data_IF_676676781232
#
_entry.id   IF_676676781232
#
_cell.length_a   1.000
_cell.length_b   1.000
_cell.length_c   1.000
_cell.angle_alpha   90.00
_cell.angle_beta   90.00
_cell.angle_gamma   90.00
#
_symmetry.space_group_name_H-M   'P 1'
#
loop_
_entity.id
_entity.type
_entity.pdbx_description
1 polymer ?
#
# COMPACT_ATOMS: atom_id res chain seq x y z
N UNK A 1 23.27 10.69 1.99
CA UNK A 1 24.21 9.03 0.90
C UNK A 1 24.25 7.96 2.21
N UNK A 2 24.58 8.13 3.25
CA UNK A 2 25.12 6.77 4.30
C UNK A 2 23.59 5.64 4.29
N UNK A 3 22.65 6.30 4.55
CA UNK A 3 21.26 5.63 4.96
C UNK A 3 20.80 4.70 3.51
N UNK A 4 20.84 5.41 2.43
CA UNK A 4 20.87 4.93 1.14
C UNK A 4 22.08 3.36 1.06
N UNK A 5 22.77 4.02 1.18
CA UNK A 5 24.06 2.92 1.43
C UNK A 5 24.02 1.92 2.12
N UNK A 6 23.23 2.07 3.18
CA UNK A 6 23.16 0.95 4.10
C UNK A 6 22.01 0.06 3.67
N UNK A 7 20.85 0.62 3.19
CA UNK A 7 19.70 -0.10 2.91
C UNK A 7 19.87 -0.67 1.54
N UNK A 8 20.61 -0.40 0.58
CA UNK A 8 20.75 -1.16 -0.77
C UNK A 8 21.64 -2.31 -0.32
N UNK A 9 22.67 -2.12 0.13
CA UNK A 9 23.77 -2.94 0.76
C UNK A 9 22.99 -3.96 1.87
N UNK A 10 22.34 -3.61 2.65
CA UNK A 10 21.51 -4.87 3.45
C UNK A 10 20.55 -5.37 2.37
N UNK A 11 19.86 -4.89 1.59
CA UNK A 11 18.87 -5.83 0.85
C UNK A 11 19.87 -6.12 -0.14
N UNK A 12 20.76 -5.91 -1.15
CA UNK A 12 20.85 -6.60 -2.33
C UNK A 12 22.35 -7.24 -2.22
N UNK A 13 23.37 -6.78 -0.68
CA UNK A 13 24.20 -7.77 -0.88
C UNK A 13 25.52 -7.04 -1.64
N UNK A 14 26.14 -8.15 -2.08
CA UNK A 14 26.98 -7.42 -2.91
C UNK A 14 26.93 -7.27 -4.47
N UNK A 15 25.71 -7.23 -4.79
CA UNK A 15 24.78 -6.81 -6.30
C UNK A 15 24.77 -5.21 -5.49
N UNK A 16 24.35 -4.75 -4.21
CA UNK A 16 24.36 -3.31 -3.87
C UNK A 16 25.14 -2.78 -3.46
N UNK A 17 26.48 -3.45 -3.37
CA UNK A 17 27.73 -2.67 -2.80
C UNK A 17 28.16 -2.26 -4.51
N UNK A 18 28.49 -3.56 -5.07
CA UNK A 18 28.91 -3.34 -7.06
C UNK A 18 27.90 -2.00 -7.61
N UNK A 19 26.41 -2.06 -7.35
CA UNK A 19 25.69 -1.30 -7.78
C UNK A 19 26.25 0.39 -7.52
N UNK A 20 26.99 0.14 -6.01
CA UNK A 20 27.31 1.74 -5.73
C UNK A 20 28.39 2.29 -6.27
N UNK A 21 29.30 1.19 -6.43
CA UNK A 21 30.86 1.62 -7.08
C UNK A 21 30.61 2.17 -7.81
N UNK A 22 29.64 1.27 -9.06
CA UNK A 22 28.98 1.59 -10.47
C UNK A 22 28.06 2.82 -11.04
N UNK A 23 27.55 3.54 -9.75
CA UNK A 23 26.47 4.35 -10.09
C UNK A 23 26.96 5.90 -10.49
N UNK A 24 28.03 6.21 -10.11
CA UNK A 24 28.63 6.87 -11.03
C UNK A 24 28.80 7.58 -12.67
N UNK A 25 29.62 6.05 -13.04
CA UNK A 25 29.64 5.86 -14.49
C UNK A 25 27.94 6.07 -14.69
N UNK A 26 27.16 4.89 -14.58
CA UNK A 26 25.87 4.51 -15.21
C UNK A 26 25.26 6.33 -15.01
N UNK A 27 25.29 7.42 -14.02
CA UNK A 27 24.66 8.50 -13.94
C UNK A 27 25.36 9.47 -15.30
N UNK A 28 26.65 9.14 -15.20
CA UNK A 28 27.00 9.85 -16.68
C UNK A 28 26.70 9.23 -17.78
N UNK A 29 26.77 8.22 -18.19
CA UNK A 29 26.39 7.22 -19.28
C UNK A 29 24.82 7.90 -19.56
N UNK A 30 23.70 8.02 -18.73
CA UNK A 30 22.42 8.10 -18.45
C UNK A 30 22.09 9.83 -18.84
N UNK A 31 23.36 10.42 -18.38
CA UNK A 31 23.30 12.19 -18.78
C UNK A 31 23.47 12.27 -20.26
N UNK A 32 24.69 11.48 -20.46
CA UNK A 32 25.12 11.70 -22.28
C UNK A 32 23.85 11.08 -22.80
N UNK A 33 23.18 10.11 -22.48
CA UNK A 33 22.01 9.31 -23.32
C UNK A 33 20.74 9.86 -23.48
N UNK A 34 20.44 10.59 -22.28
CA UNK A 34 19.01 11.32 -22.29
C UNK A 34 19.46 12.92 -22.40
N UNK A 35 20.63 13.52 -22.81
CA UNK A 35 20.59 15.28 -23.03
C UNK A 35 20.52 16.11 -21.00
N UNK A 36 20.90 15.07 -20.16
CA UNK A 36 20.52 15.53 -18.73
C UNK A 36 21.58 16.61 -18.06
N UNK A 37 21.24 17.56 -17.72
CA UNK A 37 21.81 18.67 -16.97
C UNK A 37 21.52 19.00 -15.57
N UNK A 38 22.50 19.56 -14.64
CA UNK A 38 22.08 19.69 -13.36
C UNK A 38 21.89 18.71 -12.63
N UNK A 39 22.22 17.74 -12.59
CA UNK A 39 21.38 16.51 -11.68
C UNK A 39 22.12 16.73 -10.41
N UNK A 40 21.33 16.63 -9.82
CA UNK A 40 21.66 17.05 -8.05
C UNK A 40 20.45 15.73 -6.83
N UNK A 41 21.19 15.33 -6.44
CA UNK A 41 20.57 14.15 -5.22
C UNK A 41 19.70 14.83 -4.70
N UNK A 42 18.67 14.32 -4.89
CA UNK A 42 17.22 15.00 -3.75
C UNK A 42 17.65 13.97 -2.18
N UNK A 43 17.45 14.89 -1.57
CA UNK A 43 17.39 14.62 0.02
C UNK A 43 16.42 13.68 0.87
N UNK A 44 16.36 12.81 1.97
CA UNK A 44 15.71 12.04 2.18
C UNK A 44 15.23 10.58 1.37
N UNK A 45 16.70 10.28 0.95
CA UNK A 45 16.69 8.81 0.30
C UNK A 45 16.63 7.77 0.53
N UNK A 46 15.62 6.82 0.91
CA UNK A 46 16.02 5.28 1.51
C UNK A 46 16.35 4.31 0.86
N UNK A 47 15.80 4.37 -0.34
CA UNK A 47 15.91 3.23 -0.85
C UNK A 47 16.19 3.18 -2.51
N UNK A 48 16.10 4.37 -3.19
CA UNK A 48 16.60 4.34 -4.70
C UNK A 48 17.13 5.60 -5.07
N UNK A 49 18.39 5.83 -5.57
CA UNK A 49 18.97 6.94 -5.65
C UNK A 49 18.40 7.74 -6.86
N UNK A 50 18.17 9.00 -5.98
CA UNK A 50 16.90 9.77 -7.00
C UNK A 50 17.65 11.13 -7.29
N UNK A 51 17.83 11.82 -7.75
CA UNK A 51 18.79 13.20 -8.93
C UNK A 51 17.30 14.11 -9.43
N UNK A 52 17.56 15.24 -8.85
CA UNK A 52 16.71 16.52 -10.14
C UNK A 52 17.56 16.94 -11.09
N UNK A 53 17.33 17.47 -11.99
CA UNK A 53 17.67 18.06 -12.81
C UNK A 53 16.68 18.59 -13.91
N UNK A 54 17.32 18.72 -15.31
CA UNK A 54 16.96 19.05 -16.18
C UNK A 54 17.47 18.24 -17.73
N UNK A 55 16.16 18.23 -18.39
CA UNK A 55 16.25 17.98 -19.86
C UNK A 55 16.06 19.03 -20.39
N UNK A 56 17.02 19.23 -21.55
CA UNK A 56 16.86 20.59 -22.02
C UNK A 56 16.52 22.18 -20.42
N UNK A 57 14.56 22.46 -21.24
CA UNK A 57 13.90 23.25 -20.23
C UNK A 57 13.18 22.40 -18.82
N UNK A 58 12.95 20.90 -19.31
CA UNK A 58 12.28 20.48 -18.74
C UNK A 58 12.64 19.73 -17.20
N UNK A 59 11.85 20.27 -16.25
CA UNK A 59 12.55 19.48 -15.09
C UNK A 59 12.21 18.34 -14.74
N UNK A 60 12.85 17.26 -14.39
CA UNK A 60 13.16 16.18 -14.22
C UNK A 60 13.44 15.63 -12.88
N UNK A 61 12.54 14.37 -12.52
CA UNK A 61 13.68 13.40 -11.22
C UNK A 61 14.24 11.83 -12.06
N UNK A 62 15.05 11.51 -12.45
CA UNK A 62 15.53 10.26 -12.17
C UNK A 62 15.53 9.84 -11.26
N UNK A 63 15.31 8.36 -10.90
CA UNK A 63 15.23 7.47 -10.28
C UNK A 63 16.39 6.27 -10.72
N UNK A 64 17.12 5.87 -9.98
CA UNK A 64 17.83 4.37 -9.79
C UNK A 64 17.69 3.73 -8.75
N UNK A 65 18.13 2.49 -9.13
CA UNK A 65 18.02 1.25 -8.25
C UNK A 65 18.17 0.14 -8.95
N UNK A 66 18.35 -1.35 -7.74
CA UNK A 66 18.59 -2.26 -8.79
C UNK A 66 17.09 -3.05 -8.31
N UNK A 67 16.05 -2.48 -8.28
CA UNK A 67 14.58 -3.29 -7.91
C UNK A 67 13.72 -2.93 -9.29
N UNK A 68 14.36 -3.91 -10.33
CA UNK A 68 13.43 -4.19 -11.84
C UNK A 68 11.94 -4.20 -11.67
N UNK A 69 11.87 -4.52 -10.83
CA UNK A 69 10.27 -5.45 -11.27
C UNK A 69 9.46 -4.24 -10.46
N UNK A 70 9.92 -3.36 -9.57
CA UNK A 70 9.34 -1.94 -8.49
C UNK A 70 9.45 -1.11 -9.69
N UNK A 71 10.38 -0.79 -10.46
CA UNK A 71 10.43 0.04 -11.03
C UNK A 71 9.31 0.02 -12.16
N UNK A 72 9.62 -1.71 -13.06
CA UNK A 72 8.39 -1.83 -13.89
C UNK A 72 6.92 -1.20 -13.75
N UNK A 73 6.73 -1.74 -12.07
CA UNK A 73 5.52 -1.66 -12.03
C UNK A 73 5.21 0.18 -10.99
N UNK A 74 5.80 0.81 -10.85
CA UNK A 74 6.07 2.22 -10.52
C UNK A 74 5.74 3.05 -11.88
N UNK A 75 6.33 2.64 -12.86
CA UNK A 75 5.68 3.19 -14.12
C UNK A 75 4.54 3.04 -14.58
N UNK A 76 4.34 1.51 -14.53
CA UNK A 76 2.97 0.98 -15.03
C UNK A 76 1.81 1.90 -14.65
N UNK A 77 1.94 2.23 -13.18
CA UNK A 77 1.07 2.60 -12.35
C UNK A 77 0.78 3.95 -12.29
N UNK A 78 2.07 4.59 -12.66
CA UNK A 78 2.26 6.39 -13.54
C UNK A 78 1.54 6.84 -14.88
N UNK A 79 1.72 5.45 -15.26
CA UNK A 79 1.34 5.64 -17.40
C UNK A 79 -0.31 5.47 -17.01
N UNK A 80 -1.13 4.32 -16.29
CA UNK A 80 -1.74 4.07 -15.88
C UNK A 80 -3.00 5.42 -15.24
N UNK A 81 -2.01 6.08 -14.29
CA UNK A 81 -2.54 7.04 -13.81
C UNK A 81 -2.53 8.56 -14.88
N UNK A 82 -1.64 8.65 -15.55
CA UNK A 82 -1.84 9.84 -16.96
C UNK A 82 -3.08 10.70 -17.14
N UNK A 83 -3.10 11.89 -16.77
CA UNK A 83 -4.46 12.39 -16.78
C UNK A 83 -4.98 12.38 -15.43
N UNK A 84 -4.65 11.38 -14.16
CA UNK A 84 -5.47 11.48 -13.52
C UNK A 84 -4.90 12.51 -12.17
N UNK A 85 -3.66 12.77 -12.52
CA UNK A 85 -2.97 13.92 -11.10
C UNK A 85 -1.65 13.12 -10.70
N UNK A 86 -1.20 12.33 -11.79
CA UNK A 86 -0.31 11.93 -11.00
C UNK A 86 1.42 12.24 -12.17
N UNK A 87 2.53 11.73 -11.35
CA UNK A 87 3.61 12.98 -12.39
C UNK A 87 3.80 12.11 -13.85
N UNK A 88 4.13 12.16 -14.97
CA UNK A 88 4.06 11.68 -16.34
C UNK A 88 5.83 11.20 -16.03
N UNK A 89 5.62 9.99 -16.48
CA UNK A 89 7.08 8.69 -17.00
C UNK A 89 7.80 10.01 -18.38
N UNK A 90 8.57 10.21 -18.44
CA UNK A 90 9.31 10.36 -19.44
C UNK A 90 10.11 9.56 -20.54
N UNK A 91 10.46 8.30 -19.71
CA UNK A 91 11.51 7.34 -19.93
C UNK A 91 11.30 6.15 -18.83
N UNK A 92 11.80 4.88 -19.51
CA UNK A 92 11.89 3.57 -18.41
C UNK A 92 13.06 2.80 -19.01
N UNK A 93 13.78 2.27 -18.25
CA UNK A 93 14.81 1.27 -18.68
C UNK A 93 14.11 0.34 -17.73
N UNK A 94 15.66 -0.45 -18.01
CA UNK A 94 15.99 -1.86 -16.12
C UNK A 94 16.69 -0.99 -15.40
N UNK A 95 16.03 -0.94 -14.18
CA UNK A 95 17.02 0.21 -12.96
C UNK A 95 16.77 1.34 -13.10
N UNK A 96 16.01 2.06 -13.87
CA UNK A 96 15.67 3.36 -14.34
C UNK A 96 14.49 3.85 -14.50
N UNK A 97 13.87 4.95 -13.46
CA UNK A 97 13.37 5.86 -14.43
C UNK A 97 13.02 6.97 -14.46
N UNK A 98 13.01 7.36 -15.42
CA UNK A 98 12.92 9.16 -15.28
C UNK A 98 11.30 9.87 -15.74
N UNK A 99 11.05 10.67 -14.90
CA UNK A 99 9.83 11.17 -14.49
C UNK A 99 10.42 13.01 -14.61
N UNK A 100 8.61 13.22 -14.92
CA UNK A 100 8.83 15.30 -14.77
C UNK A 100 8.99 15.31 -13.32
N UNK A 101 9.13 16.26 -13.30
CA UNK A 101 9.33 16.71 -11.67
C UNK A 101 8.27 17.70 -11.56
N UNK A 102 7.38 17.46 -10.31
CA UNK A 102 6.40 18.56 -9.76
C UNK A 102 7.08 20.25 -9.23
N UNK A 103 6.33 21.12 -9.96
CA UNK A 103 6.71 22.73 -9.90
C UNK A 103 6.37 23.32 -8.60
N UNK A 104 6.96 24.06 -7.92
CA UNK A 104 6.73 24.22 -6.41
C UNK A 104 7.25 22.71 -5.64
N UNK A 105 6.98 21.64 -5.83
CA UNK A 105 7.70 20.73 -5.07
C UNK A 105 7.62 20.37 -4.15
N UNK A 106 6.13 21.47 -3.21
CA UNK A 106 6.68 21.19 -1.60
C UNK A 106 5.64 19.88 -1.78
N UNK A 107 5.87 19.16 -1.08
CA UNK A 107 5.53 17.85 -0.06
C UNK A 107 4.07 18.39 0.69
N UNK A 108 3.57 17.56 0.76
CA UNK A 108 1.50 17.66 1.67
C UNK A 108 2.59 17.91 3.11
N UNK A 109 3.47 16.97 3.15
CA UNK A 109 3.75 16.70 4.85
C UNK A 109 4.12 18.08 5.36
N UNK A 110 4.14 19.54 4.95
CA UNK A 110 4.19 20.63 5.14
C UNK A 110 3.02 21.11 6.02
N UNK A 111 1.86 20.23 5.81
CA UNK A 111 0.93 20.75 6.29
C UNK A 111 0.62 19.94 8.16
N UNK A 112 1.35 18.97 8.01
CA UNK A 112 1.33 18.68 9.08
C UNK A 112 1.64 19.35 10.70
N UNK A 113 1.45 19.31 11.26
CA UNK A 113 0.16 19.16 11.70
C UNK A 113 -0.79 20.19 11.77
N UNK A 114 -0.37 21.14 11.60
CA UNK A 114 -1.22 22.85 11.68
C UNK A 114 -2.44 22.58 10.44
N UNK A 115 -2.37 22.15 9.63
CA UNK A 115 -3.54 22.12 8.15
C UNK A 115 -3.91 20.99 7.93
N UNK A 116 -4.20 19.96 8.75
CA UNK A 116 -4.87 18.47 8.61
C UNK A 116 -5.93 18.68 7.91
N UNK A 117 -7.00 19.42 8.09
CA UNK A 117 -8.24 20.01 7.00
C UNK A 117 -7.96 20.03 5.80
N UNK A 118 -6.96 21.13 5.38
CA UNK A 118 -6.67 21.11 4.22
C UNK A 118 -6.08 19.81 3.54
N UNK A 119 -5.06 19.24 3.88
CA UNK A 119 -4.39 17.63 3.86
C UNK A 119 -5.07 16.66 3.74
N UNK A 120 -6.30 16.51 4.20
CA UNK A 120 -7.34 16.09 3.98
C UNK A 120 -8.39 16.38 2.53
N UNK A 121 -8.42 17.60 2.45
CA UNK A 121 -9.36 17.74 1.18
C UNK A 121 -8.32 17.72 -0.36
N UNK A 122 -6.88 17.80 0.18
CA UNK A 122 -5.73 17.52 -1.00
C UNK A 122 -6.48 16.50 -1.09
N UNK A 123 -5.81 15.14 -0.48
CA UNK A 123 -5.86 14.22 -0.18
C UNK A 123 -7.39 13.26 -1.24
N UNK A 124 -7.99 13.87 -0.84
CA UNK A 124 -9.50 13.40 -0.88
C UNK A 124 -9.82 13.84 -2.59
N UNK A 125 -9.53 14.99 -2.91
CA UNK A 125 -8.95 15.52 -4.66
C UNK A 125 -8.04 14.59 -5.09
N UNK A 126 -6.87 13.97 -4.87
CA UNK A 126 -6.46 13.74 -5.42
C UNK A 126 -6.75 11.92 -5.50
N UNK A 127 -7.37 11.44 -4.84
CA UNK A 127 -7.87 10.14 -4.29
C UNK A 127 -9.27 10.00 -5.39
N UNK A 128 -10.52 10.87 -5.62
CA UNK A 128 -11.64 10.88 -6.84
C UNK A 128 -10.45 11.73 -8.27
N UNK A 129 -9.63 11.78 -8.29
CA UNK A 129 -9.00 12.09 -9.63
C UNK A 129 -8.20 10.52 -10.28
N UNK A 130 -7.79 10.02 -9.27
CA UNK A 130 -6.95 8.85 -9.17
C UNK A 130 -8.22 7.51 -9.56
N UNK A 131 -8.90 7.42 -8.97
CA UNK A 131 -9.83 6.64 -8.82
C UNK A 131 -10.85 6.55 -10.12
N UNK A 132 -10.35 7.47 -11.01
CA UNK A 132 -11.02 7.11 -12.71
C UNK A 132 -10.39 6.61 -13.70
N UNK A 133 -8.97 6.20 -13.05
CA UNK A 133 -8.02 5.53 -14.15
C UNK A 133 -9.00 4.14 -14.32
N UNK A 134 -8.76 3.82 -15.73
CA UNK A 134 -10.12 2.83 -16.34
C UNK A 134 -9.33 1.21 -16.26
N UNK A 135 -9.95 0.42 -16.87
CA UNK A 135 -10.07 -0.71 -16.60
C UNK A 135 -8.94 -1.45 -17.21
N UNK A 136 -8.36 -0.80 -18.78
CA UNK A 136 -7.65 -1.82 -19.43
C UNK A 136 -6.22 -2.07 -18.56
N UNK A 137 -5.95 -1.25 -17.52
CA UNK A 137 -4.77 -1.77 -16.58
C UNK A 137 -5.06 -2.72 -15.53
N UNK A 138 -6.40 -2.85 -15.07
CA UNK A 138 -6.21 -3.69 -13.96
C UNK A 138 -5.76 -4.89 -13.84
N UNK A 139 -5.89 -5.57 -15.00
CA UNK A 139 -5.21 -6.61 -15.31
C UNK A 139 -3.54 -6.99 -15.25
N UNK A 140 -3.21 -5.96 -15.00
CA UNK A 140 -1.62 -5.68 -15.05
C UNK A 140 -1.18 -5.58 -13.39
N UNK A 141 -1.96 -5.31 -12.37
CA UNK A 141 -1.93 -4.94 -10.83
C UNK A 141 -2.37 -6.16 -10.36
N UNK A 142 -1.53 -6.58 -9.11
CA UNK A 142 -1.71 -7.66 -8.52
C UNK A 142 -3.02 -7.05 -7.61
N UNK A 143 -3.59 -8.01 -7.15
CA UNK A 143 -4.28 -7.45 -5.89
C UNK A 143 -3.93 -7.08 -4.59
N UNK A 144 -4.66 -6.35 -3.68
CA UNK A 144 -4.44 -6.02 -2.10
C UNK A 144 -4.10 -7.64 -1.43
N UNK A 145 -5.15 -8.61 -1.94
CA UNK A 145 -5.81 -9.95 -1.15
C UNK A 145 -4.46 -10.47 -1.43
N UNK A 146 -3.61 -10.26 -2.27
CA UNK A 146 -2.01 -11.25 -2.24
C UNK A 146 -1.10 -10.62 -1.54
N UNK A 147 -1.16 -8.76 -1.21
CA UNK A 147 -0.63 -8.72 0.02
C UNK A 147 -0.68 -9.32 1.09
N UNK A 148 -2.29 -8.67 1.89
CA UNK A 148 -2.80 -9.66 3.07
C UNK A 148 -2.48 -11.20 3.19
N UNK A 149 -2.27 -11.85 2.07
CA UNK A 149 -1.67 -13.33 2.51
C UNK A 149 -0.38 -13.16 3.65
N UNK A 150 0.53 -12.30 3.78
CA UNK A 150 1.54 -12.16 4.66
C UNK A 150 0.71 -12.38 6.08
N UNK A 151 -0.55 -12.21 6.24
CA UNK A 151 -1.16 -12.39 7.65
C UNK A 151 -1.44 -14.10 8.18
N UNK A 152 -1.48 -14.72 6.88
CA UNK A 152 -1.23 -16.31 7.03
C UNK A 152 -0.20 -16.63 7.71
N UNK A 153 0.63 -16.04 7.48
CA UNK A 153 2.08 -16.70 8.46
C UNK A 153 2.14 -16.61 9.86
N UNK A 154 2.66 -17.52 10.42
CA UNK A 154 2.76 -17.29 11.64
C UNK A 154 4.17 -16.53 12.21
N UNK A 155 3.99 -15.32 13.61
CA UNK A 155 4.71 -14.10 13.78
C UNK A 155 5.02 -14.08 15.05
N UNK A 156 5.69 -13.47 15.57
CA UNK A 156 5.77 -12.60 16.96
C UNK A 156 4.75 -11.99 16.82
N UNK A 157 3.73 -11.66 16.56
CA UNK A 157 2.37 -10.57 16.31
C UNK A 157 1.39 -12.00 17.38
N UNK A 158 1.16 -11.03 18.39
CA UNK A 158 0.52 -11.99 19.54
C UNK A 158 -0.94 -12.19 18.84
N UNK A 159 -1.69 -13.06 18.67
CA UNK A 159 -2.49 -14.07 17.82
C UNK A 159 -3.70 -13.30 18.29
N UNK A 160 -4.19 -12.52 19.20
CA UNK A 160 -5.12 -12.05 19.45
C UNK A 160 -5.63 -11.17 18.36
N UNK A 161 -4.17 -10.22 17.69
CA UNK A 161 -4.28 -9.64 16.82
C UNK A 161 -4.27 -9.69 15.37
N UNK A 162 -3.68 -10.71 15.74
CA UNK A 162 -3.37 -11.46 14.20
C UNK A 162 -4.31 -12.16 13.73
N UNK A 163 -5.51 -13.67 14.94
CA UNK A 163 -6.40 -13.93 14.42
C UNK A 163 -7.75 -12.69 14.19
N UNK A 164 -7.39 -11.32 14.74
CA UNK A 164 -8.62 -10.59 14.51
C UNK A 164 -8.22 -9.82 13.14
N UNK A 165 -7.49 -9.46 12.78
CA UNK A 165 -7.00 -9.12 11.33
C UNK A 165 -7.30 -10.02 10.41
N UNK A 166 -6.75 -11.53 10.40
CA UNK A 166 -7.18 -12.32 9.72
C UNK A 166 -8.81 -12.18 9.16
N UNK A 167 -9.71 -12.31 10.67
CA UNK A 167 -11.32 -12.19 10.57
C UNK A 167 -11.66 -11.26 9.79
N UNK A 168 -11.16 -9.99 10.30
CA UNK A 168 -11.40 -8.76 9.28
C UNK A 168 -10.84 -8.56 7.92
N UNK A 169 -10.09 -9.04 7.36
CA UNK A 169 -9.84 -9.02 6.58
C UNK A 169 -10.19 -9.62 5.68
N UNK A 170 -10.50 -11.04 5.76
CA UNK A 170 -11.52 -11.80 5.36
C UNK A 170 -13.20 -11.29 4.74
N UNK A 171 -14.01 -11.01 5.83
CA UNK A 171 -14.73 -9.99 6.03
C UNK A 171 -14.62 -8.96 5.12
N UNK A 172 -13.70 -7.83 5.23
CA UNK A 172 -13.68 -7.36 4.35
C UNK A 172 -13.02 -7.17 2.49
N UNK A 173 -12.47 -8.27 2.48
CA UNK A 173 -12.61 -8.70 0.92
C UNK A 173 -13.57 -8.90 0.32
N UNK A 174 -14.39 -10.55 1.35
CA UNK A 174 -15.99 -10.76 1.14
C UNK A 174 -16.82 -9.80 0.53
N UNK A 175 -17.30 -8.67 1.31
CA UNK A 175 -17.84 -7.38 1.27
C UNK A 175 -17.39 -6.06 0.40
N UNK A 176 -16.49 -6.03 -0.12
CA UNK A 176 -15.84 -5.53 -0.84
C UNK A 176 -16.93 -5.18 -2.22
N UNK A 177 -17.20 -3.47 -2.37
CA UNK A 177 -17.61 -3.25 -3.52
C UNK A 177 -16.39 -3.11 -5.02
N UNK A 178 -16.75 -2.61 -6.01
CA UNK A 178 -16.12 -2.50 -7.16
C UNK A 178 -14.87 -2.21 -7.11
N UNK A 179 -13.39 -3.24 -7.30
CA UNK A 179 -12.12 -2.65 -7.16
C UNK A 179 -11.70 -1.69 -8.15
N UNK A 180 -11.03 -0.72 -7.63
CA UNK A 180 -10.06 0.51 -8.96
C UNK A 180 -8.49 -0.07 -8.58
N UNK A 181 -7.91 0.86 -9.23
CA UNK A 181 -6.53 1.02 -9.46
C UNK A 181 -6.02 1.91 -8.14
N UNK A 182 -5.35 1.20 -7.69
CA UNK A 182 -5.09 1.81 -6.12
C UNK A 182 -3.56 2.76 -6.02
N UNK A 183 -3.32 3.92 -5.68
CA UNK A 183 -1.73 4.04 -5.81
C UNK A 183 -0.84 3.01 -4.71
N UNK A 184 -1.80 2.57 -3.85
CA UNK A 184 -0.88 1.55 -2.64
C UNK A 184 -0.20 1.79 -1.48
N UNK A 185 -0.07 2.97 -1.30
CA UNK A 185 0.72 3.82 -0.43
C UNK A 185 0.73 5.47 -0.51
N UNK A 186 -0.58 5.85 -0.63
CA UNK A 186 -0.64 7.44 -0.95
C UNK A 186 -0.37 8.49 0.67
N UNK A 187 0.40 8.97 0.87
CA UNK A 187 0.72 9.25 2.32
C UNK A 187 1.03 10.82 1.64
N UNK A 188 1.36 11.83 2.88
CA UNK A 188 1.92 13.63 2.68
C UNK A 188 3.04 13.10 2.18
N UNK A 189 3.77 12.44 1.67
CA UNK A 189 5.05 12.88 1.27
C UNK A 189 5.13 12.20 0.09
N UNK A 190 4.25 11.48 -0.76
CA UNK A 190 3.73 11.45 -2.03
C UNK A 190 3.15 12.09 -2.93
N UNK A 191 2.15 12.90 -2.40
CA UNK A 191 1.61 14.11 -2.65
C UNK A 191 2.39 15.82 -2.45
N UNK A 192 2.17 16.01 -4.16
CA UNK A 192 3.40 17.02 -4.60
C UNK A 192 2.59 18.42 -4.96
N UNK A 193 2.52 19.26 -4.60
CA UNK A 193 2.10 20.86 -4.98
C UNK A 193 3.15 20.74 -6.28
N UNK A 194 1.84 20.71 -7.12
CA UNK A 194 2.07 21.29 -8.77
C UNK A 194 1.43 22.73 -9.35
N UNK A 195 1.90 23.79 -9.20
CA UNK A 195 1.62 24.66 -9.23
C UNK A 195 0.37 25.25 -8.53
N UNK A 196 -0.64 25.18 -8.95
CA UNK A 196 -2.69 25.26 -7.94
C UNK A 196 -3.07 23.54 -7.84
N UNK A 197 -2.60 23.15 -8.35
CA UNK A 197 -2.77 21.87 -8.37
C UNK A 197 -1.68 20.63 -7.95
N UNK A 198 -2.41 19.81 -6.87
CA UNK A 198 -1.45 18.95 -6.76
C UNK A 198 -1.56 17.28 -7.29
N UNK A 199 -0.28 16.74 -7.60
CA UNK A 199 0.06 15.45 -7.98
C UNK A 199 0.78 14.29 -7.17
N UNK A 200 0.56 13.06 -7.56
CA UNK A 200 1.24 11.90 -6.89
C UNK A 200 2.67 11.15 -7.28
N UNK A 201 3.51 10.90 -6.51
CA UNK A 201 4.51 10.27 -6.89
C UNK A 201 4.60 8.87 -6.46
N UNK A 202 5.55 8.22 -7.19
CA UNK A 202 6.10 6.97 -6.07
C UNK A 202 4.26 5.55 -5.53
N UNK A 203 3.73 5.99 -7.04
CA UNK A 203 2.87 4.83 -6.83
C UNK A 203 3.48 3.02 -6.92
N UNK A 204 2.59 1.89 -5.96
CA UNK A 204 2.96 0.90 -5.64
C UNK A 204 2.42 0.06 -6.82
N UNK A 205 0.58 0.74 -7.50
CA UNK A 205 -0.34 0.34 -8.57
C UNK A 205 -0.42 -0.91 -7.88
N UNK A 206 -1.75 -1.31 -7.22
CA UNK A 206 -2.03 -2.30 -6.54
C UNK A 206 -4.20 -2.29 -7.03
N UNK A 207 -4.72 -3.92 -7.28
CA UNK A 207 -6.40 -3.27 -7.37
C UNK A 207 -6.65 -3.54 -5.79
N UNK A 208 -7.68 -3.02 -5.47
CA UNK A 208 -7.99 -3.26 -4.13
C UNK A 208 -9.88 -1.90 -4.35
N UNK A 209 -10.13 -2.46 -2.64
CA UNK A 209 -11.34 -1.61 -2.60
C UNK A 209 -10.76 -0.14 -2.43
N UNK A 210 -11.40 0.80 -2.62
CA UNK A 210 -10.65 2.48 -2.04
C UNK A 210 -11.08 2.83 -0.56
N UNK A 211 -11.61 2.12 0.36
CA UNK A 211 -11.54 1.82 1.72
C UNK A 211 -10.27 1.56 1.73
N UNK A 212 -9.27 1.09 1.32
CA UNK A 212 -7.87 0.56 1.50
C UNK A 212 -7.13 1.65 1.52
N UNK A 213 -6.74 2.73 0.20
CA UNK A 213 -6.42 3.58 0.29
C UNK A 213 -5.74 4.82 1.19
N UNK A 214 -7.37 5.37 2.15
CA UNK A 214 -6.59 6.34 3.02
C UNK A 214 -5.92 5.97 4.09
N UNK A 215 -6.00 4.59 4.52
CA UNK A 215 -5.10 4.45 5.80
C UNK A 215 -3.66 4.48 5.56
N UNK A 216 -3.02 4.26 4.44
CA UNK A 216 -1.55 4.61 4.57
C UNK A 216 -1.26 6.48 4.97
N UNK A 217 -2.50 7.17 4.61
CA UNK A 217 -2.46 8.37 5.01
C UNK A 217 -2.63 8.95 6.56
N UNK A 218 -3.82 8.12 7.04
CA UNK A 218 -4.18 7.93 8.22
C UNK A 218 -3.62 7.76 9.15
N UNK A 219 -2.44 7.12 8.80
CA UNK A 219 -0.72 6.61 9.82
C UNK A 219 0.05 7.65 9.78
N UNK A 220 -0.19 7.98 8.77
CA UNK A 220 0.93 9.18 8.53
C UNK A 220 0.84 10.76 8.99
N UNK A 221 2.29 11.50 9.25
CA UNK A 221 3.60 11.08 9.40
C UNK A 221 4.00 10.14 10.14
N UNK A 222 5.04 9.21 10.24
CA UNK A 222 5.48 8.53 10.90
C UNK A 222 6.91 8.85 11.36
N UNK A 223 7.29 8.61 12.32
CA UNK A 223 6.21 8.34 13.85
C UNK A 223 5.81 9.83 13.88
N UNK A 224 6.20 10.84 13.42
CA UNK A 224 5.59 12.09 14.26
C UNK A 224 4.04 11.96 14.90
N UNK A 225 3.22 11.41 13.85
CA UNK A 225 1.69 11.38 14.50
C UNK A 225 1.29 10.76 15.63
N UNK A 226 2.23 9.80 16.11
CA UNK A 226 2.08 9.15 17.28
C UNK A 226 3.31 9.88 18.39
N UNK A 227 3.83 10.74 18.24
CA UNK A 227 4.59 11.42 19.39
C UNK A 227 3.59 12.86 19.96
N UNK A 228 2.26 13.26 19.46
CA UNK A 228 1.57 14.19 19.75
C UNK A 228 0.58 13.46 20.67
N UNK A 229 0.14 13.62 21.67
CA UNK A 229 -0.84 13.92 22.90
C UNK A 229 -2.42 13.22 21.99
N UNK A 230 -2.38 14.10 20.77
CA UNK A 230 -4.52 14.13 20.64
C UNK A 230 -3.87 13.29 19.36
N UNK A 231 -2.83 12.33 18.71
CA UNK A 231 -2.32 11.41 18.37
C UNK A 231 -4.01 11.23 17.78
N UNK A 232 -4.63 10.51 18.68
CA UNK A 232 -6.32 9.27 18.31
C UNK A 232 -7.14 10.28 17.97
N UNK A 233 -7.29 11.71 18.50
CA UNK A 233 -8.17 12.30 17.84
C UNK A 233 -7.92 13.16 15.99
N UNK A 234 -6.58 13.08 15.82
CA UNK A 234 -6.36 13.39 14.50
C UNK A 234 -6.24 12.08 13.83
N UNK A 235 -6.54 11.23 14.32
CA UNK A 235 -7.15 9.71 13.75
C UNK A 235 -8.52 9.63 13.11
N UNK A 236 -9.09 9.94 14.68
CA UNK A 236 -10.75 9.88 14.63
C UNK A 236 -11.37 11.02 12.81
N UNK A 237 -10.43 12.68 13.47
CA UNK A 237 -10.85 13.24 12.55
C UNK A 237 -10.71 12.78 10.92
N UNK A 238 -9.25 12.24 10.73
CA UNK A 238 -9.28 12.26 9.14
C UNK A 238 -9.88 10.66 8.70
N UNK A 239 -10.40 9.79 9.68
CA UNK A 239 -11.40 8.52 9.41
C UNK A 239 -12.92 9.71 9.08
N UNK A 240 -13.46 9.77 10.24
CA UNK A 240 -14.23 10.71 9.81
C UNK A 240 -14.56 11.61 8.58
N UNK A 241 -13.52 12.54 8.14
CA UNK A 241 -13.49 13.48 6.81
C UNK A 241 -13.60 12.46 5.34
N UNK A 242 -12.20 11.50 5.91
CA UNK A 242 -12.60 10.91 4.24
C UNK A 242 -13.59 9.55 4.31
N UNK A 243 -13.97 8.96 4.78
CA UNK A 243 -15.76 8.47 5.20
C UNK A 243 -16.74 9.37 4.73
N UNK A 244 -16.57 10.89 4.42
CA UNK A 244 -17.41 11.16 4.05
C UNK A 244 -17.37 11.39 2.56
N UNK A 245 -15.69 11.79 2.40
CA UNK A 245 -15.55 12.45 0.84
C UNK A 245 -15.44 10.82 -0.03
N UNK A 246 -15.40 9.86 0.23
CA UNK A 246 -15.68 8.66 -0.58
C UNK A 246 -17.14 7.90 -0.36
N UNK A 247 -17.80 7.98 0.24
CA UNK A 247 -19.31 7.70 1.21
C UNK A 247 -19.15 6.44 1.37
N UNK A 248 -18.15 6.34 2.14
CA UNK A 248 -18.04 4.56 2.49
C UNK A 248 -18.39 4.88 4.72
N UNK A 249 -18.11 3.95 5.20
CA UNK A 249 -18.30 3.91 6.11
C UNK A 249 -17.17 4.01 7.20
N UNK A 250 -17.50 4.67 7.98
CA UNK A 250 -16.14 5.02 9.28
C UNK A 250 -15.45 3.70 9.76
N UNK A 251 -16.59 2.91 10.33
CA UNK A 251 -16.36 1.38 10.64
C UNK A 251 -15.53 0.43 9.24
N UNK A 252 -15.80 0.66 8.18
CA UNK A 252 -15.45 -0.17 7.68
C UNK A 252 -13.72 0.06 6.86
N UNK A 253 -13.79 2.02 7.09
CA UNK A 253 -11.82 2.60 7.20
C UNK A 253 -11.50 1.95 8.44
N UNK A 254 -11.70 2.30 9.62
CA UNK A 254 -11.15 2.10 10.75
C UNK A 254 -11.24 0.25 10.81
N UNK A 255 -11.29 -0.69 10.14
CA UNK A 255 -10.93 -1.88 9.97
C UNK A 255 -9.69 -2.18 8.85
N UNK A 256 -10.05 -1.35 8.05
CA UNK A 256 -9.23 -1.58 7.12
C UNK A 256 -7.79 -1.14 7.77
N UNK A 257 -7.91 0.45 8.78
CA UNK A 257 -6.67 0.57 9.09
C UNK A 257 -6.18 -0.36 10.12
N UNK A 258 -6.82 -0.95 10.88
CA UNK A 258 -6.75 -2.28 11.81
C UNK A 258 -5.56 -2.90 11.25
N UNK A 259 -6.51 -3.78 10.26
CA UNK A 259 -5.71 -4.61 9.15
C UNK A 259 -4.34 -4.43 8.58
N UNK A 260 -4.08 -3.11 8.19
CA UNK A 260 -2.95 -2.42 7.97
C UNK A 260 -2.01 -2.52 8.69
N UNK A 261 -2.07 -1.69 10.07
CA UNK A 261 -0.93 -1.63 10.95
C UNK A 261 -0.59 -3.05 11.24
N UNK A 262 -1.78 -4.23 11.54
CA UNK A 262 -1.04 -5.65 11.87
C UNK A 262 -0.66 -6.13 10.41
N UNK A 263 -0.69 -5.82 9.09
CA UNK A 263 0.04 -6.15 7.82
C UNK A 263 1.47 -5.23 8.06
N UNK A 264 1.84 -3.70 8.38
CA UNK A 264 3.03 -3.46 8.70
C UNK A 264 3.63 -3.79 9.81
N UNK A 265 2.93 -4.38 11.09
CA UNK A 265 3.77 -4.66 11.68
C UNK A 265 4.62 -6.02 11.28
N UNK A 266 4.18 -7.12 10.20
CA UNK A 266 3.98 -7.99 9.74
C UNK A 266 5.56 -7.99 8.76
N UNK A 267 5.29 -6.72 7.99
CA UNK A 267 6.25 -6.99 7.05
C UNK A 267 7.69 -6.00 8.06
N UNK A 268 7.23 -5.56 9.19
CA UNK A 268 8.40 -4.88 9.74
C UNK A 268 9.23 -6.10 10.86
N UNK A 269 8.59 -7.17 11.25
CA UNK A 269 8.81 -8.06 11.52
C UNK A 269 10.24 -9.02 10.56
N UNK A 270 9.32 -8.99 9.73
CA UNK A 270 10.37 -9.73 8.31
C UNK A 270 11.42 -9.24 7.96
N UNK A 271 11.03 -7.60 7.78
CA UNK A 271 12.55 -6.43 7.65
C UNK A 271 13.33 -6.85 8.71
N UNK A 272 13.48 -7.38 9.72
CA UNK A 272 13.84 -6.78 11.26
C UNK A 272 13.62 -5.32 11.85
N UNK A 273 12.95 -4.82 11.22
CA UNK A 273 12.62 -3.18 11.62
C UNK A 273 12.10 -3.27 12.97
N UNK A 274 12.12 -1.78 13.09
CA UNK A 274 11.32 -1.41 14.74
C UNK A 274 9.52 -1.44 13.98
N UNK A 275 9.48 -2.32 15.40
CA UNK A 275 7.53 -2.55 15.24
C UNK A 275 7.50 -1.63 16.44
N UNK A 276 7.57 -1.24 17.06
CA UNK A 276 6.91 -0.34 17.93
C UNK A 276 6.28 0.75 17.55
N UNK A 277 6.26 1.43 16.42
CA UNK A 277 5.02 2.00 15.84
C UNK A 277 4.03 1.46 15.71
N UNK A 278 4.00 0.32 15.14
CA UNK A 278 2.97 -0.51 14.44
C UNK A 278 1.62 -1.05 15.29
N UNK A 279 3.39 -1.64 16.35
CA UNK A 279 2.02 -2.26 17.62
C UNK A 279 1.47 -1.40 18.45
N UNK A 280 1.78 -0.05 18.53
CA UNK A 280 0.92 1.16 19.39
C UNK A 280 -0.15 1.78 18.21
N UNK A 281 -0.07 1.44 17.12
CA UNK A 281 -1.15 1.83 16.30
C UNK A 281 -2.13 0.92 16.29
N UNK A 282 -1.63 -0.65 16.09
CA UNK A 282 -2.93 -1.93 16.20
C UNK A 282 -3.38 -1.62 17.67
N UNK A 283 -2.99 -1.13 18.96
CA UNK A 283 -3.74 -1.07 20.03
C UNK A 283 -4.72 0.35 19.69
N UNK A 284 -4.10 1.19 19.06
CA UNK A 284 -5.09 2.28 19.34
C UNK A 284 -6.11 1.69 18.57
N UNK A 285 -6.25 1.47 17.14
CA UNK A 285 -7.44 1.02 15.96
C UNK A 285 -8.07 0.00 16.93
N UNK A 286 -7.45 -1.15 17.55
CA UNK A 286 -8.14 -2.41 18.78
C UNK A 286 -9.36 -1.65 19.82
N UNK A 287 -8.94 -0.78 20.57
CA UNK A 287 -9.10 0.11 21.42
C UNK A 287 -10.76 0.14 21.08
N UNK A 288 -10.61 1.18 19.56
CA UNK A 288 -11.41 1.96 19.26
C UNK A 288 -12.69 1.13 18.38
N UNK A 289 -12.10 -0.06 17.68
CA UNK A 289 -13.24 -1.01 17.38
C UNK A 289 -13.49 -2.00 18.15
N UNK A 290 -13.21 -2.20 19.37
CA UNK A 290 -13.57 -3.28 20.34
C UNK A 290 -15.02 -2.34 21.38
N UNK A 291 -14.69 -0.98 21.37
CA UNK A 291 -15.79 -0.14 21.77
C UNK A 291 -17.13 0.36 21.31
N UNK A 292 -16.64 -0.47 20.06
CA UNK A 292 -18.35 -0.28 19.25
C UNK A 292 -19.00 -1.46 19.20
N UNK A 293 -18.16 -2.67 19.49
CA UNK A 293 -18.41 -4.06 19.79
C UNK A 293 -19.61 -4.32 21.24
N UNK A 294 -18.91 -3.80 21.72
CA UNK A 294 -19.49 -3.55 23.17
C UNK A 294 -20.74 -2.76 23.39
N UNK A 295 -21.08 -1.53 22.43
CA UNK A 295 -22.10 -0.50 22.68
C UNK A 295 -23.15 -1.44 21.25
N UNK A 296 -23.07 -2.44 20.51
CA UNK A 296 -23.58 -3.00 19.97
C UNK A 296 -24.20 -4.18 20.26
N UNK A 297 -23.68 -4.95 21.11
CA UNK A 297 -23.96 -5.99 22.32
C UNK A 297 -24.73 -5.04 23.15
N UNK A 298 -24.37 -3.92 23.54
CA UNK A 298 -25.36 -3.64 24.63
C UNK A 298 -27.00 -3.06 23.91
N UNK A 299 -27.04 -2.65 22.76
CA UNK A 299 -28.08 -2.38 21.83
C UNK A 299 -28.91 -3.19 22.05
N UNK A 300 -28.18 -4.57 21.46
CA UNK A 300 -29.31 -5.90 21.12
C UNK A 300 -29.42 -6.50 22.47
N UNK A 301 -28.97 -6.54 23.74
CA UNK A 301 -29.38 -6.58 24.75
C UNK A 301 -29.92 -5.55 25.38
N UNK A 302 -30.31 -4.38 25.19
CA UNK A 302 -31.45 -3.82 25.81
C UNK A 302 -33.07 -3.61 24.55
N UNK A 303 -32.72 -4.56 23.38
CA UNK A 303 -33.84 -4.65 22.41
C UNK A 303 -34.43 -5.75 23.15
N UNK A 304 -33.54 -7.00 23.02
CA UNK A 304 -34.28 -8.35 23.63
C UNK A 304 -35.10 -7.98 24.99
N UNK A 305 -35.12 -6.88 25.99
CA UNK A 305 -36.44 -7.29 26.73
C UNK A 305 -37.27 -6.45 26.75
N UNK A 306 -37.80 -6.40 25.58
CA UNK A 306 -39.63 -6.13 24.80
C UNK A 306 -39.80 -6.65 24.14
N UNK A 307 -39.61 -7.99 23.24
CA UNK A 307 -39.78 -8.92 22.27
C UNK A 307 -40.23 -9.91 23.35
N UNK A 308 -42.15 -10.00 23.82
CA UNK A 308 -42.50 -10.84 24.06
C UNK A 308 -42.97 -11.14 22.66
N UNK A 309 -43.00 -12.22 21.80
CA UNK A 309 -42.91 -12.61 20.39
C UNK A 309 -44.07 -13.91 20.97
N UNK A 310 -45.38 -13.29 20.56
CA UNK A 310 -46.25 -13.93 20.57
C UNK A 310 -46.39 -15.05 19.00
N UNK A 311 -46.26 -16.34 18.95
CA UNK A 311 -46.39 -17.48 18.49
C UNK A 311 -47.01 -17.53 17.48
N UNK A 312 -47.32 -17.57 15.99
CA UNK A 312 -48.24 -18.21 15.44
C UNK A 312 -47.24 -18.95 14.46
N UNK A 313 -47.77 -20.29 14.23
CA UNK A 313 -47.16 -21.62 13.41
C UNK A 313 -47.76 -21.09 11.78
N UNK A 314 -47.23 -21.07 10.70
CA UNK A 314 -47.22 -21.85 9.55
C UNK A 314 -46.69 -21.46 8.37
N UNK A 315 -45.79 -22.07 8.25
CA UNK A 315 -45.85 -22.78 6.26
C UNK A 315 -43.87 -23.42 6.47
N UNK A 316 -44.32 -24.86 6.50
CA UNK A 316 -43.20 -25.67 5.75
C UNK A 316 -42.87 -25.88 4.33
N UNK A 317 -41.85 -26.07 3.84
CA UNK A 317 -41.27 -26.53 2.51
C UNK A 317 -41.44 -26.03 1.00
N UNK A 318 -40.19 -26.03 0.72
CA UNK A 318 -39.34 -26.21 -0.94
C UNK A 318 -37.70 -26.65 -0.63
N UNK A 319 -38.11 -28.31 -1.62
CA UNK A 319 -37.07 -28.80 -1.30
C UNK A 319 -35.48 -28.12 -2.06
N UNK A 320 -34.05 -28.48 -1.71
CA UNK A 320 -32.78 -28.04 -2.54
C UNK A 320 -32.29 -29.57 -3.37
N UNK A 321 -32.37 -28.75 -4.24
CA UNK A 321 -31.50 -29.64 -5.63
C UNK A 321 -30.02 -29.01 -5.67
N UNK A 322 -29.27 -29.97 -5.58
CA UNK A 322 -27.49 -29.97 -5.57
C UNK A 322 -27.20 -29.32 -7.12
N UNK A 323 -26.25 -28.34 -6.93
CA UNK A 323 -25.58 -28.26 -8.24
C UNK A 323 -23.87 -28.65 -8.25
N UNK A 324 -23.92 -29.78 -9.10
CA UNK A 324 -22.54 -29.88 -9.04
C UNK A 324 -21.91 -28.86 -9.58
N UNK A 325 -20.64 -28.82 -9.43
CA UNK A 325 -19.98 -28.16 -10.70
C UNK A 325 -18.53 -28.85 -10.46
N UNK A 326 -18.41 -29.29 -11.79
CA UNK A 326 -17.12 -30.32 -11.94
C UNK A 326 -15.62 -28.78 -11.99
N UNK A 327 -14.80 -29.49 -11.22
CA UNK A 327 -13.72 -29.02 -11.89
C UNK A 327 -12.84 -29.53 -12.55
N UNK A 328 -12.46 -28.78 -13.94
CA UNK A 328 -11.41 -28.98 -14.59
C UNK A 328 -10.00 -28.70 -14.18
N UNK A 329 -9.12 -29.34 -14.23
CA UNK A 329 -7.98 -29.33 -13.70
C UNK A 329 -6.98 -28.60 -14.22
N UNK A 330 -6.22 -27.32 -13.49
CA UNK A 330 -5.53 -26.48 -14.31
C UNK A 330 -4.16 -27.37 -14.63
N UNK A 331 -3.56 -26.64 -15.69
CA UNK A 331 -2.63 -27.56 -16.61
C UNK A 331 -1.01 -26.57 -16.37
N UNK A 332 -0.02 -27.51 -16.38
CA UNK A 332 1.62 -27.02 -15.59
C UNK A 332 1.47 -25.05 -16.28
N UNK A 333 1.13 -24.98 -17.41
CA UNK A 333 0.68 -23.91 -17.95
C UNK A 333 0.16 -22.60 -17.34
N UNK A 334 -0.67 -22.75 -16.04
CA UNK A 334 -1.37 -22.15 -15.60
C UNK A 334 -0.66 -21.89 -14.23
N UNK A 335 0.53 -22.97 -13.83
CA UNK A 335 1.60 -22.54 -12.51
C UNK A 335 2.81 -21.85 -13.28
N UNK A 336 3.12 -21.49 -14.09
CA UNK A 336 4.13 -20.15 -14.50
C UNK A 336 3.75 -19.34 -14.48
N UNK A 337 2.27 -19.14 -14.58
CA UNK A 337 1.82 -17.55 -14.22
C UNK A 337 1.79 -17.31 -12.82
N UNK A 338 1.78 -17.92 -11.63
CA UNK A 338 2.59 -17.98 -10.88
C UNK A 338 3.46 -17.23 -10.04
N UNK A 339 4.27 -17.44 -10.91
CA UNK A 339 6.09 -17.08 -10.30
C UNK A 339 6.85 -15.96 -10.73
N UNK A 340 5.67 -15.05 -10.83
CA UNK A 340 5.58 -13.91 -11.28
C UNK A 340 4.67 -12.92 -10.42
N UNK A 341 5.03 -11.40 -9.99
CA UNK A 341 4.06 -11.00 -9.04
C UNK A 341 4.19 -10.26 -7.84
N UNK A 342 5.16 -9.44 -7.49
CA UNK A 342 5.30 -9.01 -5.83
C UNK A 342 6.29 -7.95 -5.22
N UNK A 343 6.05 -6.79 -5.04
CA UNK A 343 6.97 -5.47 -4.96
C UNK A 343 6.16 -4.03 -4.21
N UNK A 344 6.56 -3.98 -2.63
CA UNK A 344 5.38 -3.36 -2.31
C UNK A 344 6.95 -2.72 -1.02
N UNK A 345 7.11 -1.27 -0.71
CA UNK A 345 8.53 -1.05 0.27
C UNK A 345 8.54 -1.43 1.33
N UNK A 346 7.97 -2.12 1.68
CA UNK A 346 7.81 -2.85 3.18
C UNK A 346 7.87 -4.44 3.48
N UNK A 347 8.02 -4.86 1.93
CA UNK A 347 8.17 -6.15 1.46
C UNK A 347 9.04 -6.64 0.96
N UNK A 348 10.70 -5.67 0.70
CA UNK A 348 11.81 -5.78 0.44
C UNK A 348 12.80 -6.66 0.21
N UNK A 349 12.44 -7.66 1.77
CA UNK A 349 13.80 -8.10 2.20
C UNK A 349 13.78 -9.59 1.95
N UNK A 350 12.28 -9.83 1.30
CA UNK A 350 11.98 -10.82 0.10
C UNK A 350 12.83 -11.71 -0.83
N UNK A 351 13.27 -10.34 -1.38
CA UNK A 351 13.39 -10.25 -2.94
C UNK A 351 15.34 -10.26 -3.22
N UNK A 352 15.70 -10.48 -2.29
CA UNK A 352 17.48 -10.59 -2.26
C UNK A 352 18.14 -12.18 -1.64
N UNK A 353 17.44 -12.85 -1.66
CA UNK A 353 17.88 -14.14 -1.26
C UNK A 353 17.20 -15.49 -2.47
N UNK A 354 17.92 -15.21 -3.47
CA UNK A 354 16.89 -16.01 -4.71
C UNK A 354 16.68 -17.94 -3.77
N UNK A 355 16.09 -18.28 -3.69
CA UNK A 355 16.06 -19.67 -2.64
C UNK A 355 15.40 -20.23 -3.76
N UNK A 356 15.92 -21.40 -4.72
CA UNK A 356 15.29 -21.76 -5.67
C UNK A 356 14.94 -23.30 -5.25
N UNK A 357 13.15 -23.41 -4.81
CA UNK A 357 12.44 -24.27 -4.25
C UNK A 357 12.78 -25.42 -5.63
N UNK A 358 13.56 -25.54 -6.63
CA UNK A 358 12.87 -26.66 -7.73
C UNK A 358 13.38 -28.14 -6.93
N UNK A 359 14.35 -28.32 -6.03
CA UNK A 359 14.71 -29.65 -5.70
C UNK A 359 14.62 -29.75 -3.84
N UNK A 360 13.31 -30.51 -3.21
CA UNK A 360 13.47 -31.38 -2.18
C UNK A 360 12.90 -32.45 -2.62
N UNK A 361 13.49 -33.38 -3.16
CA UNK A 361 13.21 -34.92 -3.04
C UNK A 361 11.68 -35.27 -1.68
N UNK A 362 10.41 -35.26 -1.88
CA UNK A 362 9.80 -36.00 -1.16
C UNK A 362 10.39 -37.32 -1.45
N UNK A 363 10.95 -37.72 -0.24
CA UNK A 363 10.71 -39.43 0.17
C UNK A 363 10.20 -39.64 0.92
N UNK A 364 8.56 -40.71 0.12
CA UNK A 364 7.55 -40.99 1.23
C UNK A 364 8.20 -41.93 1.44
N UNK A 365 8.25 -42.38 2.54
CA UNK A 365 8.68 -43.20 3.81
C UNK A 365 7.15 -43.81 4.38
N UNK A 366 6.51 -44.87 3.28
CA UNK A 366 5.71 -45.98 3.87
C UNK A 366 4.82 -45.95 4.79
#
# INVERSE_FOLDING_TARGET
>A
MKELEKNIINMYGQKGKQFLVDLPHLIAQIKAEYGLSDLKPVNNLSYNHVLSGFQDKQAIILKLGLGNDGFKREAAALKAFSGFGAVTVLAEKEGMLLLERAISGASLKTYFPEKEYDAIHIMGGCLKKLHQAAPPFLKIFPHIKDWLMVLNKDSSIPDYYLNKARKLRDTLLETSSASVLLHGDLHHDNILQQGDDWVVIDPKGVIGEPAYEVAAFIRNPMPKLLELDNALKIIEHRIHHFAKILEISEHRIWNWCFVQAVLAWAWALEDNGDVSYFQQLTEIFDKKISVWGTRKTQIDTSLDRNLIVTQSPQCANLPAKPLELRFEALTIKDLEILHTWFQVPHVKKWYAKGLDFSKKDIELNV
#
